data_IF_234337458671
#
_entry.id   IF_234337458671
#
_cell.length_a   1.000
_cell.length_b   1.000
_cell.length_c   1.000
_cell.angle_alpha   90.00
_cell.angle_beta   90.00
_cell.angle_gamma   90.00
#
_symmetry.space_group_name_H-M   'P 1'
#
loop_
_entity.id
_entity.type
_entity.pdbx_description
1 polymer ?
2 branched ?
3 water ?
#
# COMPACT_ATOMS: atom_id res chain seq x y z
N UNK A 1 16.14 -17.29 0.64
CA UNK A 1 14.97 -16.85 1.39
C UNK A 1 13.71 -16.82 0.51
N UNK A 2 12.55 -16.95 1.14
CA UNK A 2 11.27 -16.96 0.44
C UNK A 2 10.58 -15.62 0.63
N UNK A 3 10.28 -14.95 -0.49
CA UNK A 3 9.67 -13.62 -0.40
C UNK A 3 8.19 -13.67 -0.01
N UNK A 4 7.52 -14.81 -0.18
CA UNK A 4 6.12 -14.89 0.17
C UNK A 4 5.38 -15.89 -0.70
N UNK A 5 4.04 -15.89 -0.64
CA UNK A 5 3.20 -14.97 0.12
C UNK A 5 3.16 -15.28 1.61
N UNK A 6 2.86 -14.25 2.39
CA UNK A 6 2.65 -14.37 3.84
C UNK A 6 1.26 -13.85 4.17
N UNK A 7 0.65 -14.43 5.19
CA UNK A 7 -0.72 -14.09 5.51
C UNK A 7 -0.79 -12.80 6.32
N UNK A 8 -1.95 -12.14 6.32
CA UNK A 8 -2.09 -10.88 7.06
C UNK A 8 -1.54 -10.98 8.47
N UNK A 9 -0.82 -9.94 8.87
CA UNK A 9 -0.19 -9.94 10.19
C UNK A 9 0.18 -8.50 10.54
N UNK A 10 0.76 -8.32 11.72
CA UNK A 10 1.23 -7.04 12.22
C UNK A 10 2.68 -7.18 12.66
N UNK A 11 3.51 -6.23 12.28
CA UNK A 11 4.90 -6.20 12.72
C UNK A 11 5.46 -4.84 12.38
N UNK A 12 6.66 -4.56 12.85
CA UNK A 12 7.30 -3.30 12.49
C UNK A 12 8.38 -3.58 11.47
N UNK A 13 8.16 -3.29 10.20
CA UNK A 13 9.08 -3.75 9.15
C UNK A 13 10.44 -3.09 9.29
N UNK A 14 11.52 -3.85 9.04
CA UNK A 14 12.84 -3.22 8.95
C UNK A 14 12.92 -2.29 7.75
N UNK A 15 13.87 -1.36 7.83
CA UNK A 15 14.09 -0.42 6.74
C UNK A 15 14.62 -1.17 5.52
N UNK A 16 14.38 -0.61 4.34
CA UNK A 16 14.95 -1.09 3.08
C UNK A 16 14.33 -2.39 2.59
N UNK A 17 13.06 -2.63 2.92
CA UNK A 17 12.31 -3.77 2.42
C UNK A 17 10.96 -3.32 1.91
N UNK A 18 10.66 -3.69 0.69
CA UNK A 18 9.33 -3.48 0.14
C UNK A 18 8.37 -4.53 0.67
N UNK A 19 7.17 -4.09 1.04
CA UNK A 19 6.05 -4.98 1.33
C UNK A 19 5.10 -4.83 0.15
N UNK A 20 4.84 -5.93 -0.55
CA UNK A 20 4.01 -5.95 -1.74
C UNK A 20 2.71 -6.66 -1.37
N UNK A 21 1.61 -5.93 -1.44
CA UNK A 21 0.30 -6.40 -0.99
C UNK A 21 -0.54 -6.86 -2.17
N UNK A 22 -1.25 -7.98 -1.98
CA UNK A 22 -2.10 -8.56 -3.01
C UNK A 22 -3.54 -8.70 -2.49
N UNK A 23 -4.25 -7.60 -2.33
CA UNK A 23 -5.61 -7.64 -1.78
C UNK A 23 -6.60 -8.26 -2.74
N UNK A 24 -7.63 -8.87 -2.16
CA UNK A 24 -8.74 -9.43 -2.94
C UNK A 24 -9.93 -8.50 -3.03
N UNK A 25 -10.18 -7.71 -1.98
CA UNK A 25 -11.39 -6.90 -1.87
C UNK A 25 -11.05 -5.42 -1.78
N UNK A 26 -11.97 -4.60 -2.28
CA UNK A 26 -11.91 -3.19 -1.96
C UNK A 26 -12.00 -3.01 -0.44
N UNK A 27 -11.40 -1.94 0.05
CA UNK A 27 -11.40 -1.65 1.48
C UNK A 27 -10.04 -1.19 1.98
N UNK A 28 -9.71 -1.50 3.22
CA UNK A 28 -8.40 -1.14 3.78
C UNK A 28 -7.42 -2.28 3.48
N UNK A 29 -6.34 -1.94 2.77
CA UNK A 29 -5.35 -2.94 2.39
C UNK A 29 -4.32 -3.13 3.50
N UNK A 30 -3.90 -2.03 4.11
CA UNK A 30 -2.89 -2.05 5.16
C UNK A 30 -2.95 -0.72 5.89
N UNK A 31 -2.48 -0.74 7.13
CA UNK A 31 -2.42 0.48 7.93
C UNK A 31 -1.15 0.42 8.76
N UNK A 32 -0.73 1.58 9.28
CA UNK A 32 0.45 1.61 10.11
C UNK A 32 0.53 2.88 10.92
N UNK A 33 1.20 2.79 12.06
CA UNK A 33 1.35 3.97 12.91
C UNK A 33 2.69 3.93 13.63
N UNK A 34 3.16 5.12 14.03
CA UNK A 34 4.27 5.23 14.97
C UNK A 34 3.80 5.62 16.36
N UNK A 35 2.49 5.74 16.57
CA UNK A 35 1.88 6.10 17.84
C UNK A 35 2.19 7.51 18.29
N UNK A 36 2.86 8.32 17.48
CA UNK A 36 3.26 9.66 17.89
C UNK A 36 2.68 10.72 16.96
N UNK A 37 3.00 10.67 15.67
CA UNK A 37 2.51 11.71 14.76
C UNK A 37 2.05 11.18 13.40
N UNK A 38 2.00 9.87 13.18
CA UNK A 38 1.49 9.36 11.90
C UNK A 38 0.61 8.14 12.08
N UNK A 39 -0.58 8.19 11.49
CA UNK A 39 -1.48 7.05 11.36
C UNK A 39 -1.85 6.99 9.89
N UNK A 40 -1.46 5.91 9.21
CA UNK A 40 -1.45 5.84 7.75
C UNK A 40 -2.17 4.60 7.27
N UNK A 41 -2.68 4.65 6.05
CA UNK A 41 -3.26 3.46 5.49
C UNK A 41 -3.30 3.58 3.97
N UNK A 42 -3.54 2.45 3.32
CA UNK A 42 -3.84 2.40 1.89
C UNK A 42 -5.23 1.81 1.71
N UNK A 43 -6.06 2.51 0.94
CA UNK A 43 -7.40 2.07 0.60
C UNK A 43 -7.41 1.55 -0.81
N UNK A 44 -8.34 0.65 -1.10
CA UNK A 44 -8.52 0.13 -2.43
C UNK A 44 -9.96 0.37 -2.87
N UNK A 45 -10.13 0.94 -4.06
CA UNK A 45 -11.43 1.21 -4.64
C UNK A 45 -11.50 0.50 -5.99
N UNK A 46 -12.59 -0.23 -6.20
CA UNK A 46 -12.77 -1.00 -7.43
C UNK A 46 -13.00 -0.07 -8.62
N UNK A 47 -12.93 -0.59 -9.84
CA UNK A 47 -13.18 0.26 -11.01
C UNK A 47 -14.59 0.84 -10.99
N UNK A 48 -14.73 2.00 -11.64
CA UNK A 48 -16.04 2.55 -12.00
C UNK A 48 -16.88 2.88 -10.76
N UNK A 49 -16.39 3.82 -9.95
CA UNK A 49 -17.04 4.22 -8.71
C UNK A 49 -17.24 5.73 -8.72
N UNK A 50 -18.49 6.16 -8.66
CA UNK A 50 -18.78 7.57 -8.55
C UNK A 50 -18.45 8.07 -7.14
N UNK A 51 -18.29 9.39 -7.01
CA UNK A 51 -17.99 9.97 -5.70
C UNK A 51 -19.00 9.48 -4.68
N UNK A 52 -18.50 8.86 -3.60
CA UNK A 52 -19.37 8.22 -2.63
C UNK A 52 -18.61 8.17 -1.31
N UNK A 53 -19.35 8.31 -0.21
CA UNK A 53 -18.76 8.21 1.12
C UNK A 53 -18.86 6.76 1.56
N UNK A 54 -17.71 6.17 1.89
CA UNK A 54 -17.64 4.80 2.34
C UNK A 54 -17.05 4.74 3.73
N UNK A 55 -17.42 3.70 4.46
CA UNK A 55 -16.89 3.45 5.79
C UNK A 55 -15.66 2.57 5.73
N UNK A 56 -14.61 2.95 6.45
CA UNK A 56 -13.39 2.18 6.52
C UNK A 56 -13.01 2.00 7.97
N UNK A 57 -12.61 0.79 8.32
CA UNK A 57 -12.15 0.48 9.68
C UNK A 57 -10.65 0.77 9.71
N UNK A 58 -10.28 1.89 10.31
CA UNK A 58 -8.87 2.29 10.40
C UNK A 58 -8.50 2.29 11.88
N UNK A 59 -7.60 1.39 12.26
CA UNK A 59 -7.15 1.24 13.64
C UNK A 59 -8.32 1.02 14.59
N UNK A 60 -9.33 0.29 14.11
CA UNK A 60 -10.50 0.01 14.91
C UNK A 60 -11.58 1.06 14.90
N UNK A 61 -11.31 2.25 14.34
CA UNK A 61 -12.31 3.30 14.29
C UNK A 61 -13.07 3.24 12.97
N UNK A 62 -14.36 3.57 13.05
CA UNK A 62 -15.20 3.70 11.86
C UNK A 62 -14.97 5.09 11.28
N UNK A 63 -14.42 5.15 10.07
CA UNK A 63 -14.03 6.40 9.44
C UNK A 63 -14.74 6.50 8.10
N UNK A 64 -15.53 7.56 7.93
CA UNK A 64 -16.19 7.84 6.66
C UNK A 64 -15.26 8.68 5.80
N UNK A 65 -15.03 8.22 4.57
CA UNK A 65 -14.14 8.88 3.64
C UNK A 65 -14.82 8.91 2.29
N UNK A 66 -14.84 10.07 1.64
CA UNK A 66 -15.44 10.21 0.32
C UNK A 66 -14.38 9.83 -0.73
N UNK A 67 -14.69 8.82 -1.54
CA UNK A 67 -13.77 8.31 -2.55
C UNK A 67 -14.46 8.30 -3.91
N UNK A 68 -13.64 8.13 -4.94
CA UNK A 68 -14.12 7.94 -6.29
C UNK A 68 -13.06 7.18 -7.07
N UNK A 69 -13.48 6.53 -8.15
CA UNK A 69 -12.54 5.96 -9.11
C UNK A 69 -13.13 6.14 -10.49
N UNK A 70 -12.64 7.13 -11.22
CA UNK A 70 -13.15 7.41 -12.56
C UNK A 70 -12.58 6.49 -13.62
N UNK A 71 -11.66 5.59 -13.27
CA UNK A 71 -11.20 4.61 -14.24
C UNK A 71 -12.31 3.61 -14.52
N UNK A 72 -12.58 3.39 -15.80
CA UNK A 72 -13.62 2.44 -16.19
C UNK A 72 -13.21 0.99 -15.95
N UNK A 73 -11.92 0.70 -15.82
CA UNK A 73 -11.47 -0.68 -15.79
C UNK A 73 -10.30 -0.99 -14.85
N UNK A 74 -9.68 -0.01 -14.22
CA UNK A 74 -8.55 -0.25 -13.34
C UNK A 74 -8.94 0.05 -11.90
N UNK A 75 -8.29 -0.63 -10.97
CA UNK A 75 -8.48 -0.42 -9.55
C UNK A 75 -7.68 0.79 -9.11
N UNK A 76 -8.08 1.40 -8.00
CA UNK A 76 -7.43 2.61 -7.50
C UNK A 76 -7.01 2.40 -6.06
N UNK A 77 -5.71 2.45 -5.80
CA UNK A 77 -5.20 2.52 -4.44
C UNK A 77 -5.05 3.98 -4.04
N UNK A 78 -5.43 4.30 -2.81
CA UNK A 78 -5.37 5.65 -2.29
C UNK A 78 -4.58 5.62 -0.98
N UNK A 79 -3.49 6.39 -0.93
CA UNK A 79 -2.75 6.58 0.30
C UNK A 79 -3.44 7.63 1.17
N UNK A 80 -3.65 7.31 2.45
CA UNK A 80 -4.28 8.26 3.37
C UNK A 80 -3.48 8.35 4.65
N UNK A 81 -3.55 9.50 5.30
CA UNK A 81 -2.85 9.63 6.57
C UNK A 81 -3.41 10.77 7.40
N UNK A 82 -3.23 10.65 8.71
CA UNK A 82 -3.47 11.75 9.63
C UNK A 82 -2.21 11.97 10.46
N UNK A 83 -2.07 13.18 11.00
CA UNK A 83 -0.85 13.58 11.68
C UNK A 83 -1.06 13.88 13.16
N UNK A 84 -2.20 13.49 13.72
CA UNK A 84 -2.43 13.57 15.14
C UNK A 84 -3.46 12.51 15.48
N UNK A 85 -3.46 12.10 16.75
CA UNK A 85 -4.32 10.99 17.16
C UNK A 85 -5.76 11.20 16.73
N UNK A 86 -6.25 12.45 16.80
CA UNK A 86 -7.65 12.71 16.46
C UNK A 86 -7.80 13.61 15.24
N UNK A 87 -6.78 13.67 14.37
CA UNK A 87 -6.86 14.48 13.18
C UNK A 87 -7.63 13.81 12.06
N UNK A 88 -7.89 14.58 11.01
CA UNK A 88 -8.62 14.09 9.85
C UNK A 88 -7.66 13.36 8.92
N UNK A 89 -8.15 12.30 8.29
CA UNK A 89 -7.37 11.63 7.27
C UNK A 89 -7.40 12.45 5.99
N UNK A 90 -6.28 12.49 5.31
CA UNK A 90 -6.13 13.21 4.06
C UNK A 90 -5.68 12.22 2.99
N UNK A 91 -6.26 12.31 1.80
CA UNK A 91 -5.85 11.49 0.67
C UNK A 91 -4.67 12.12 -0.03
N UNK A 92 -3.65 11.32 -0.35
CA UNK A 92 -2.45 11.80 -1.01
C UNK A 92 -2.26 11.05 -2.33
N UNK A 93 -1.20 10.25 -2.44
CA UNK A 93 -0.89 9.61 -3.70
C UNK A 93 -1.92 8.56 -4.09
N UNK A 94 -2.05 8.35 -5.40
CA UNK A 94 -2.92 7.31 -5.93
C UNK A 94 -2.14 6.42 -6.90
N UNK A 95 -2.59 5.18 -6.99
CA UNK A 95 -2.04 4.19 -7.92
C UNK A 95 -3.20 3.57 -8.66
N UNK A 96 -3.23 3.73 -9.98
CA UNK A 96 -4.26 3.15 -10.83
C UNK A 96 -3.68 1.89 -11.46
N UNK A 97 -4.34 0.77 -11.24
CA UNK A 97 -3.66 -0.51 -11.39
C UNK A 97 -4.54 -1.55 -12.05
N UNK A 98 -3.98 -2.25 -13.03
CA UNK A 98 -4.64 -3.43 -13.57
C UNK A 98 -4.19 -4.71 -12.89
N UNK A 99 -3.22 -4.64 -11.99
CA UNK A 99 -2.67 -5.83 -11.36
C UNK A 99 -3.19 -6.05 -9.96
N UNK A 100 -3.80 -5.03 -9.35
CA UNK A 100 -4.34 -5.11 -8.00
C UNK A 100 -3.26 -5.29 -6.94
N UNK A 101 -2.06 -4.76 -7.20
CA UNK A 101 -0.93 -4.85 -6.30
C UNK A 101 -0.47 -3.46 -5.92
N UNK A 102 -0.09 -3.30 -4.65
CA UNK A 102 0.53 -2.06 -4.20
C UNK A 102 1.70 -2.42 -3.30
N UNK A 103 2.52 -1.42 -2.96
CA UNK A 103 3.70 -1.71 -2.17
C UNK A 103 4.13 -0.47 -1.40
N UNK A 104 4.86 -0.70 -0.31
CA UNK A 104 5.37 0.37 0.53
C UNK A 104 6.72 -0.07 1.09
N UNK A 105 7.59 0.91 1.34
CA UNK A 105 8.94 0.68 1.87
C UNK A 105 9.41 1.88 2.67
N UNK A 106 10.06 1.61 3.79
CA UNK A 106 10.76 2.64 4.55
C UNK A 106 12.22 2.70 4.11
N UNK A 107 12.68 3.89 3.72
CA UNK A 107 14.07 4.05 3.31
C UNK A 107 14.48 5.50 3.50
N UNK A 108 15.61 5.72 4.16
CA UNK A 108 16.17 7.05 4.33
C UNK A 108 15.31 7.98 5.15
N UNK A 109 14.50 7.45 6.06
CA UNK A 109 13.54 8.26 6.77
C UNK A 109 12.25 8.52 6.00
N UNK A 110 12.21 8.19 4.73
CA UNK A 110 11.04 8.41 3.89
C UNK A 110 10.19 7.15 3.85
N UNK A 111 8.93 7.33 3.49
CA UNK A 111 8.04 6.21 3.19
C UNK A 111 7.72 6.26 1.71
N UNK A 112 8.08 5.20 0.98
CA UNK A 112 7.86 5.10 -0.45
C UNK A 112 6.63 4.25 -0.72
N UNK A 113 5.78 4.72 -1.64
CA UNK A 113 4.73 3.90 -2.25
C UNK A 113 4.81 4.09 -3.75
N UNK A 114 4.11 3.22 -4.47
CA UNK A 114 4.01 3.38 -5.91
C UNK A 114 2.85 4.30 -6.23
N UNK A 115 3.06 5.16 -7.24
CA UNK A 115 1.99 6.02 -7.72
C UNK A 115 2.06 6.12 -9.23
N UNK A 116 0.96 6.56 -9.81
CA UNK A 116 0.82 6.62 -11.25
C UNK A 116 -0.16 5.58 -11.76
N UNK A 117 0.01 5.19 -13.02
CA UNK A 117 -0.85 4.21 -13.67
C UNK A 117 0.01 3.06 -14.18
N UNK A 118 -0.35 1.82 -13.83
CA UNK A 118 0.37 0.69 -14.40
C UNK A 118 0.26 0.70 -15.92
N UNK A 119 1.28 0.23 -16.64
CA UNK A 119 2.52 -0.40 -16.17
C UNK A 119 3.66 0.59 -16.01
N UNK A 120 3.37 1.86 -15.75
CA UNK A 120 4.39 2.91 -15.63
C UNK A 120 4.38 3.55 -14.25
N UNK A 121 3.93 2.81 -13.23
CA UNK A 121 3.94 3.32 -11.87
C UNK A 121 5.35 3.30 -11.30
N UNK A 122 5.65 4.30 -10.47
CA UNK A 122 6.99 4.47 -9.93
C UNK A 122 6.92 4.73 -8.44
N UNK A 123 7.95 4.33 -7.68
CA UNK A 123 8.02 4.69 -6.26
C UNK A 123 8.19 6.19 -6.11
N UNK A 124 7.43 6.78 -5.18
CA UNK A 124 7.57 8.17 -4.80
C UNK A 124 7.60 8.26 -3.28
N UNK A 125 8.30 9.26 -2.78
CA UNK A 125 8.59 9.37 -1.35
C UNK A 125 7.62 10.31 -0.65
N UNK A 126 7.21 9.91 0.54
CA UNK A 126 6.66 10.82 1.54
C UNK A 126 7.79 11.18 2.52
N UNK A 127 7.94 12.48 2.79
CA UNK A 127 9.08 12.96 3.57
C UNK A 127 8.69 14.10 4.50
N UNK A 128 7.43 14.12 4.93
CA UNK A 128 6.97 15.14 5.86
C UNK A 128 7.43 14.89 7.28
N UNK A 129 7.93 13.70 7.58
CA UNK A 129 8.50 13.37 8.88
C UNK A 129 9.42 12.18 8.67
N UNK A 130 10.05 11.70 9.75
CA UNK A 130 10.86 10.48 9.67
C UNK A 130 9.95 9.28 9.95
N UNK A 131 9.74 8.44 8.95
CA UNK A 131 8.76 7.36 9.02
C UNK A 131 9.38 6.03 9.47
N UNK A 132 10.64 6.02 9.90
CA UNK A 132 11.33 4.74 10.12
C UNK A 132 10.66 3.87 11.18
N UNK A 133 9.96 4.45 12.14
CA UNK A 133 9.39 3.65 13.22
C UNK A 133 7.93 3.28 12.99
N UNK A 134 7.36 3.57 11.82
CA UNK A 134 5.97 3.24 11.54
C UNK A 134 5.84 1.72 11.35
N UNK A 135 4.88 1.11 12.05
CA UNK A 135 4.66 -0.33 11.93
C UNK A 135 3.69 -0.62 10.79
N UNK A 136 3.24 -1.86 10.67
CA UNK A 136 2.23 -2.21 9.68
C UNK A 136 1.30 -3.28 10.23
N UNK A 137 0.03 -3.19 9.88
CA UNK A 137 -0.87 -4.32 9.92
C UNK A 137 -1.37 -4.50 8.50
N UNK A 138 -1.11 -5.67 7.94
CA UNK A 138 -1.60 -5.97 6.60
C UNK A 138 -2.94 -6.67 6.72
N UNK A 139 -3.84 -6.36 5.78
CA UNK A 139 -5.12 -7.04 5.67
C UNK A 139 -5.22 -7.84 4.38
N UNK A 140 -4.09 -8.08 3.74
CA UNK A 140 -4.01 -8.91 2.55
C UNK A 140 -2.72 -9.70 2.62
N UNK A 141 -2.68 -10.80 1.88
CA UNK A 141 -1.43 -11.54 1.70
C UNK A 141 -0.38 -10.60 1.13
N UNK A 142 0.89 -10.87 1.44
CA UNK A 142 1.94 -9.95 1.01
C UNK A 142 3.26 -10.67 0.80
N UNK A 143 4.16 -9.97 0.11
CA UNK A 143 5.51 -10.43 -0.17
C UNK A 143 6.51 -9.43 0.37
N UNK A 144 7.72 -9.90 0.66
CA UNK A 144 8.79 -9.07 1.20
C UNK A 144 9.95 -9.12 0.22
N UNK A 145 10.35 -7.94 -0.28
CA UNK A 145 11.37 -7.84 -1.31
C UNK A 145 12.37 -6.77 -0.89
N UNK A 146 13.64 -7.12 -0.85
CA UNK A 146 14.67 -6.16 -0.46
C UNK A 146 14.78 -5.00 -1.45
N UNK A 147 15.22 -3.85 -0.94
CA UNK A 147 15.50 -2.73 -1.83
C UNK A 147 16.55 -3.10 -2.89
N UNK A 148 17.50 -3.98 -2.53
CA UNK A 148 18.46 -4.48 -3.51
C UNK A 148 17.75 -5.13 -4.69
N UNK A 149 16.55 -5.67 -4.48
CA UNK A 149 15.74 -6.31 -5.51
C UNK A 149 14.56 -5.43 -5.91
N UNK A 150 14.68 -4.11 -5.76
CA UNK A 150 13.56 -3.23 -6.06
C UNK A 150 13.01 -3.46 -7.46
N UNK A 151 13.85 -3.83 -8.41
CA UNK A 151 13.37 -3.99 -9.78
C UNK A 151 12.34 -5.10 -9.87
N UNK A 152 12.49 -6.15 -9.08
CA UNK A 152 11.47 -7.19 -9.01
C UNK A 152 10.15 -6.62 -8.51
N UNK A 153 10.19 -5.75 -7.50
CA UNK A 153 8.94 -5.26 -6.95
C UNK A 153 8.25 -4.33 -7.95
N UNK A 154 9.05 -3.52 -8.67
CA UNK A 154 8.47 -2.67 -9.72
C UNK A 154 7.83 -3.51 -10.80
N UNK A 155 8.51 -4.59 -11.18
CA UNK A 155 8.01 -5.46 -12.25
C UNK A 155 6.67 -6.07 -11.84
N UNK A 156 6.57 -6.55 -10.60
CA UNK A 156 5.32 -7.16 -10.17
C UNK A 156 4.20 -6.13 -10.08
N UNK A 157 4.46 -5.00 -9.43
CA UNK A 157 3.43 -3.96 -9.27
C UNK A 157 2.85 -3.59 -10.61
N UNK A 158 3.71 -3.47 -11.62
CA UNK A 158 3.29 -2.95 -12.91
C UNK A 158 2.75 -4.00 -13.86
N UNK A 159 3.20 -5.25 -13.74
CA UNK A 159 2.89 -6.28 -14.73
C UNK A 159 2.25 -7.54 -14.16
N UNK A 160 2.24 -7.73 -12.85
CA UNK A 160 1.57 -8.87 -12.26
C UNK A 160 2.55 -9.85 -11.61
N UNK A 161 2.00 -10.70 -10.80
CA UNK A 161 2.78 -11.74 -10.15
C UNK A 161 2.88 -12.95 -11.06
N UNK A 162 3.84 -13.82 -10.83
CA UNK A 162 3.92 -15.06 -11.62
C UNK A 162 2.71 -15.94 -11.36
N UNK A 163 2.40 -16.87 -12.27
CA UNK A 163 1.22 -17.72 -12.07
C UNK A 163 1.40 -18.80 -11.02
N UNK A 164 2.60 -18.98 -10.47
CA UNK A 164 2.85 -20.02 -9.49
C UNK A 164 3.51 -19.36 -8.28
N UNK A 165 3.33 -19.99 -7.12
CA UNK A 165 3.91 -19.48 -5.88
C UNK A 165 5.41 -19.77 -5.83
N UNK A 166 6.15 -19.23 -6.81
CA UNK A 166 7.63 -19.40 -6.85
C UNK A 166 8.35 -18.09 -7.16
N UNK A 167 7.82 -16.99 -6.67
CA UNK A 167 8.53 -15.73 -6.86
C UNK A 167 9.96 -15.79 -6.34
N UNK A 168 10.23 -16.68 -5.37
CA UNK A 168 11.58 -16.87 -4.87
C UNK A 168 12.56 -17.22 -5.97
N UNK A 169 12.11 -17.96 -6.98
CA UNK A 169 12.98 -18.42 -8.06
C UNK A 169 12.76 -17.69 -9.38
N UNK A 170 11.83 -16.73 -9.44
CA UNK A 170 11.33 -16.21 -10.71
C UNK A 170 11.61 -14.71 -10.82
N UNK A 171 12.36 -14.32 -11.85
CA UNK A 171 12.59 -12.92 -12.16
C UNK A 171 12.67 -12.71 -13.66
X LIG B 1 17.73 13.86 -1.15
X LIG B 1 18.01 12.39 -1.43
X LIG B 1 18.79 12.17 -2.73
X LIG B 1 19.89 13.22 -2.97
X LIG B 1 20.29 13.20 -4.44
X LIG B 1 19.04 14.64 -1.28
X LIG B 1 18.80 16.00 -0.99
X LIG B 1 17.18 14.00 0.14
X LIG B 1 16.75 11.76 -1.49
X LIG B 1 19.38 10.91 -2.77
X LIG B 1 19.48 14.51 -2.61
X LIG B 1 21.43 12.40 -4.58
X LIG B 1 17.98 16.11 -0.82
X LIG B 1 17.30 13.28 0.58
X LIG B 1 16.36 12.00 -2.20
X LIG B 1 21.25 11.59 -4.38
X LIG B 2 18.38 9.94 -2.67
X LIG B 2 18.61 8.69 -3.51
X LIG B 2 17.32 7.89 -3.41
X LIG B 2 17.05 7.54 -1.93
X LIG B 2 16.99 8.88 -1.17
X LIG B 2 16.77 8.62 0.33
X LIG B 2 18.87 9.06 -4.84
X LIG B 2 17.38 6.72 -4.18
X LIG B 2 18.15 6.82 -1.46
X LIG B 2 18.20 9.54 -1.35
X LIG B 2 16.76 9.85 0.99
X LIG B 2 18.13 9.15 -5.26
X LIG B 2 18.74 7.35 -1.18
X LIG B 2 17.51 10.24 0.88
X LIG B 3 16.11 6.47 -4.74
X LIG B 3 16.32 5.93 -6.17
X LIG B 3 15.06 5.33 -6.78
X LIG B 3 14.30 4.49 -5.76
X LIG B 3 14.16 5.20 -4.41
X LIG B 3 13.56 4.17 -3.46
X LIG B 3 18.23 6.95 -7.46
X LIG B 3 19.12 5.79 -7.00
X LIG B 3 16.84 6.99 -7.03
X LIG B 3 15.40 4.47 -7.84
X LIG B 3 13.02 4.17 -6.23
X LIG B 3 15.42 5.55 -3.92
X LIG B 3 14.41 3.05 -3.51
X LIG B 3 18.66 7.80 -8.16
X LIG B 3 16.33 7.64 -7.27
X LIG B 3 12.81 4.71 -6.86
X LIG B 3 14.10 2.45 -3.00
X LIG B 4 15.48 5.13 -9.07
X LIG B 4 16.09 4.18 -10.10
X LIG B 4 16.17 4.91 -11.44
X LIG B 4 14.81 5.46 -11.85
X LIG B 4 14.25 6.30 -10.70
X LIG B 4 12.83 6.71 -11.06
X LIG B 4 17.37 3.79 -9.67
X LIG B 4 16.64 4.03 -12.43
X LIG B 4 13.93 4.41 -12.11
X LIG B 4 14.21 5.53 -9.51
X LIG B 4 12.40 7.72 -10.19
X LIG B 4 16.37 3.23 -12.26
X LIG B 4 14.19 3.98 -12.80
X LIG B 4 12.77 7.62 -9.44
X LIG B 5 17.45 2.39 -9.63
X LIG B 5 18.93 1.98 -9.65
X LIG B 5 19.61 2.38 -8.34
X LIG B 5 18.83 1.79 -7.15
X LIG B 5 17.41 2.29 -7.25
X LIG B 5 16.61 1.65 -6.11
X LIG B 5 19.56 2.59 -10.74
X LIG B 5 20.92 1.89 -8.32
X LIG B 5 18.82 0.39 -7.26
X LIG B 5 16.83 1.90 -8.47
X LIG B 5 18.99 3.01 -11.21
X LIG B 5 20.90 1.04 -8.23
X LIG B 5 18.14 0.15 -7.71
#
# INVERSE_FOLDING_TARGET
TLDGPYQPTSFNPPINYWLLLSPTNAGVVMQGTNNTNRWLATLLVEPNVESTTRNYNLFGSSVDITVENTSSDKWKFIDVGKTSLNGSYVQHGTLISSTKLCAAMKHGGNLYTFSGTTPNALPKAYSTTNFDSVNVTTFADFYIISRDNEQKCRQYVNNGLPPIQNTRNLE
BGC C2 C3 C4 C5 C6 C1 O1 O2 O3 O4 O5 O6 HO1 HO2 HO3 HO6
GAL C1 C2 C3 C4 C5 C6 O2 O3 O4 O5 O6 HO2 HO4 HO6
NAG C1 C2 C3 C4 C5 C6 C7 C8 N2 O3 O4 O5 O6 O7 HN2 HO4 HO6
GAL C1 C2 C3 C4 C5 C6 O2 O3 O4 O5 O6 HO3 HO4 HO6
FUC C1 C2 C3 C4 C5 C6 O2 O3 O4 O5 HO2 HO3 HO4
#
